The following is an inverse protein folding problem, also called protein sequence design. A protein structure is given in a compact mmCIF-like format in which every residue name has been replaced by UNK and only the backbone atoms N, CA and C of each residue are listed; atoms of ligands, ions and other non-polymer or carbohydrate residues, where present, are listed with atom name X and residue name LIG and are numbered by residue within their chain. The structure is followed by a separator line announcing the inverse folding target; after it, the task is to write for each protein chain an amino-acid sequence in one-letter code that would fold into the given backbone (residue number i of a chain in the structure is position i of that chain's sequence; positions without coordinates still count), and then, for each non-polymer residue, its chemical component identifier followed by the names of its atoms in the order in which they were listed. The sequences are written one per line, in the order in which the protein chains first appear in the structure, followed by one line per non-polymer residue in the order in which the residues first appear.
data_IF_754885156338
#
_entry.id   IF_754885156338
#
_cell.length_a   1.000
_cell.length_b   1.000
_cell.length_c   1.000
_cell.angle_alpha   90.00
_cell.angle_beta   90.00
_cell.angle_gamma   90.00
#
_symmetry.space_group_name_H-M   'P 1'
#
loop_
_entity.id
_entity.type
_entity.pdbx_description
1 polymer ?
#
# COMPACT_ATOMS: atom_id res chain seq x y z
N UNK A 1 -0.39 -28.67 -14.18
CA UNK A 1 -1.07 -27.84 -14.51
C UNK A 1 -0.36 -26.72 -13.19
N UNK A 2 0.65 -26.66 -12.48
CA UNK A 2 1.49 -25.94 -11.52
C UNK A 2 2.70 -24.82 -12.42
N UNK A 3 2.89 -24.98 -13.93
CA UNK A 3 4.21 -24.58 -14.43
C UNK A 3 3.16 -23.34 -15.18
N UNK A 4 2.90 -23.32 -15.16
CA UNK A 4 1.71 -21.54 -15.61
C UNK A 4 2.09 -20.75 -15.01
N UNK A 5 2.11 -20.45 -13.65
CA UNK A 5 2.13 -19.86 -12.16
C UNK A 5 3.68 -19.06 -12.23
N UNK A 6 4.44 -19.89 -12.64
CA UNK A 6 5.92 -19.57 -12.47
C UNK A 6 6.57 -18.50 -13.46
N UNK A 7 6.33 -18.55 -14.81
CA UNK A 7 6.32 -17.88 -16.31
C UNK A 7 6.11 -16.52 -15.95
N UNK A 8 4.97 -15.78 -14.95
CA UNK A 8 4.60 -15.12 -14.65
C UNK A 8 5.28 -13.85 -13.89
N UNK A 9 5.55 -14.99 -12.81
CA UNK A 9 6.74 -14.14 -11.34
C UNK A 9 7.80 -13.87 -11.88
N UNK A 10 8.75 -13.95 -12.97
CA UNK A 10 10.01 -14.16 -13.40
C UNK A 10 10.36 -12.76 -14.72
N UNK A 11 9.57 -12.19 -15.12
CA UNK A 11 9.69 -10.91 -15.62
C UNK A 11 9.63 -9.97 -14.44
N UNK A 12 11.40 -9.43 -14.66
CA UNK A 12 11.86 -8.44 -14.04
C UNK A 12 11.66 -7.00 -13.95
N UNK A 13 10.07 -7.12 -13.34
CA UNK A 13 9.17 -5.76 -13.07
C UNK A 13 10.41 -4.45 -12.99
N UNK A 14 10.50 -3.46 -14.24
CA UNK A 14 10.59 -2.23 -13.96
C UNK A 14 9.85 -1.18 -14.09
N UNK A 15 9.82 -0.43 -12.79
CA UNK A 15 9.05 0.55 -12.88
C UNK A 15 9.95 1.74 -13.78
N UNK A 16 8.76 2.37 -14.40
CA UNK A 16 9.12 3.18 -15.87
C UNK A 16 9.15 4.60 -15.79
N UNK A 17 7.95 4.76 -14.90
CA UNK A 17 7.70 6.46 -15.04
C UNK A 17 7.90 6.87 -13.11
N UNK A 18 7.25 5.75 -12.60
CA UNK A 18 7.18 7.29 -11.30
C UNK A 18 6.73 5.64 -10.04
N UNK A 19 7.07 6.26 -9.19
CA UNK A 19 7.53 5.94 -7.54
C UNK A 19 6.32 6.85 -6.58
N UNK A 20 5.80 5.90 -5.62
CA UNK A 20 4.97 6.60 -4.66
C UNK A 20 6.20 6.77 -3.73
N UNK A 21 6.50 7.79 -2.75
CA UNK A 21 7.18 8.25 -2.17
C UNK A 21 6.50 7.89 -0.40
N UNK A 22 5.59 8.02 -0.59
CA UNK A 22 5.14 7.40 0.90
C UNK A 22 3.76 6.02 0.69
N UNK A 23 3.91 5.08 0.94
CA UNK A 23 2.80 4.30 0.87
C UNK A 23 2.39 3.79 2.25
N UNK A 24 1.03 3.74 2.32
CA UNK A 24 0.35 3.29 3.70
C UNK A 24 -0.41 1.69 3.22
N UNK A 25 0.03 0.58 4.07
CA UNK A 25 -0.91 -0.32 4.12
C UNK A 25 -1.46 -0.81 4.95
N UNK A 26 -3.00 -1.04 4.59
CA UNK A 26 -3.69 -1.99 5.65
C UNK A 26 -4.23 -2.86 5.57
N UNK A 27 -3.92 -3.69 6.66
CA UNK A 27 -4.22 -4.77 6.97
C UNK A 27 -5.58 -5.38 7.76
N UNK A 28 -6.37 -5.81 7.40
CA UNK A 28 -7.12 -6.77 8.52
C UNK A 28 -7.15 -8.21 8.33
N UNK A 29 -6.33 -8.99 7.71
CA UNK A 29 -6.19 -9.86 8.14
C UNK A 29 -4.98 -10.43 8.77
N UNK A 30 -3.94 -10.35 8.49
CA UNK A 30 -2.48 -10.78 8.99
C UNK A 30 -1.63 -9.79 9.35
N UNK A 31 -0.95 -10.05 10.67
CA UNK A 31 -0.23 -8.98 10.92
C UNK A 31 0.99 -8.97 9.85
N UNK A 32 1.48 -7.93 9.40
CA UNK A 32 2.49 -7.62 8.50
C UNK A 32 3.59 -7.66 8.85
N UNK A 33 4.90 -8.79 8.74
CA UNK A 33 6.10 -8.49 9.55
C UNK A 33 6.69 -7.33 8.99
N UNK A 34 7.20 -7.18 10.10
CA UNK A 34 8.17 -5.72 9.76
C UNK A 34 9.39 -5.77 9.34
N UNK A 35 10.17 -7.10 9.51
CA UNK A 35 10.94 -6.96 7.87
C UNK A 35 11.05 -7.07 6.88
N UNK A 36 9.63 -7.78 6.53
CA UNK A 36 9.17 -7.52 5.29
C UNK A 36 8.92 -6.38 4.68
N UNK A 37 8.29 -5.47 5.43
CA UNK A 37 8.39 -4.33 5.52
C UNK A 37 9.79 -3.71 4.69
N UNK A 38 10.50 -3.56 5.91
CA UNK A 38 11.88 -3.12 5.81
C UNK A 38 13.16 -3.72 4.24
N UNK A 39 12.31 -4.89 4.29
CA UNK A 39 13.11 -5.49 2.94
C UNK A 39 12.77 -4.64 1.38
N UNK A 40 11.50 -4.45 1.17
CA UNK A 40 10.20 -3.50 0.29
C UNK A 40 11.01 -2.93 0.40
N UNK A 41 10.86 -1.87 1.61
CA UNK A 41 11.04 -0.15 1.53
C UNK A 41 12.70 -0.51 0.83
N UNK A 42 13.58 -1.08 1.15
CA UNK A 42 15.08 -0.95 0.67
C UNK A 42 14.89 -1.20 -0.92
N UNK A 43 14.41 -2.33 -1.07
CA UNK A 43 14.69 -3.05 -2.07
C UNK A 43 13.86 -1.62 -3.77
N UNK A 44 12.77 -1.13 -3.15
CA UNK A 44 12.13 -0.38 -3.89
C UNK A 44 12.58 1.12 -3.78
N UNK A 45 13.25 1.09 -3.27
CA UNK A 45 13.65 2.65 -2.50
C UNK A 45 12.74 3.78 -2.12
N UNK A 46 11.51 3.55 -1.47
CA UNK A 46 10.33 4.18 -1.21
C UNK A 46 11.01 4.73 0.10
N UNK A 47 10.48 6.19 0.07
CA UNK A 47 10.77 7.26 1.18
C UNK A 47 10.22 6.53 2.67
N UNK A 48 9.31 6.38 2.73
CA UNK A 48 7.88 5.88 3.76
C UNK A 48 7.26 4.44 3.86
N UNK A 49 6.97 4.18 4.44
CA UNK A 49 6.06 3.08 4.35
C UNK A 49 5.54 2.50 5.91
N UNK A 50 4.70 2.88 6.14
CA UNK A 50 3.50 2.78 7.05
C UNK A 50 2.67 1.78 7.08
N UNK A 51 2.48 0.67 8.50
CA UNK A 51 1.38 -0.53 8.71
C UNK A 51 0.57 -0.07 9.71
N UNK A 52 -1.32 -0.46 9.25
CA UNK A 52 -2.00 -0.35 9.72
C UNK A 52 -2.25 -1.66 10.03
N UNK A 53 -2.78 -2.38 11.48
CA UNK A 53 -3.15 -3.85 11.48
C UNK A 53 -4.43 -4.02 11.98
N UNK A 54 -5.32 -5.16 12.38
CA UNK A 54 -6.54 -4.76 12.47
C UNK A 54 -6.66 -5.12 14.21
N UNK A 55 -5.15 -5.37 14.76
CA UNK A 55 -5.49 -5.33 16.26
C UNK A 55 -5.71 -3.96 16.86
N UNK A 56 -5.56 -3.40 16.13
CA UNK A 56 -6.05 -1.98 16.30
C UNK A 56 -7.59 -1.40 16.21
N UNK A 57 -8.24 -1.39 17.11
CA UNK A 57 -9.83 -1.21 17.22
C UNK A 57 -9.83 0.16 16.50
N UNK A 58 -11.12 0.33 16.01
CA UNK A 58 -11.29 1.48 15.36
C UNK A 58 -10.93 2.88 15.98
N UNK A 59 -11.22 3.01 17.17
CA UNK A 59 -10.27 4.25 17.62
C UNK A 59 -8.55 4.38 18.01
N UNK A 60 -7.87 3.34 17.53
CA UNK A 60 -6.45 2.64 17.55
C UNK A 60 -5.89 3.09 16.26
N UNK A 61 -6.71 2.87 15.30
CA UNK A 61 -6.42 3.34 13.95
C UNK A 61 -6.97 5.40 13.80
N UNK A 62 -7.59 5.00 14.33
CA UNK A 62 -8.06 6.84 14.66
C UNK A 62 -6.77 7.72 14.70
N UNK A 63 -5.85 7.22 16.34
CA UNK A 63 -5.09 7.81 16.78
C UNK A 63 -3.89 7.46 15.98
N UNK A 64 -3.47 6.57 15.38
CA UNK A 64 -2.62 5.99 14.40
C UNK A 64 -2.27 6.59 13.53
N UNK A 65 -3.54 6.92 12.33
CA UNK A 65 -3.59 8.06 11.65
C UNK A 65 -3.68 9.72 12.15
N UNK A 66 -2.56 9.73 13.04
CA UNK A 66 -2.30 11.09 13.16
C UNK A 66 -1.18 11.23 12.58
N UNK A 67 -1.30 11.32 11.49
CA UNK A 67 -0.39 11.38 10.09
C UNK A 67 -0.11 13.13 9.75
N UNK A 68 -0.14 14.32 11.30
CA UNK A 68 -0.21 15.72 11.04
C UNK A 68 0.53 15.81 11.93
N UNK A 69 1.80 15.22 12.69
CA UNK A 69 3.05 15.44 12.72
C UNK A 69 3.81 15.73 11.41
N UNK A 70 3.58 16.98 10.46
CA UNK A 70 4.58 17.17 8.77
C UNK A 70 3.05 17.13 8.31
N UNK A 71 2.23 16.71 8.15
CA UNK A 71 1.41 17.37 6.86
C UNK A 71 1.43 15.67 5.77
N UNK A 72 2.13 15.28 5.78
CA UNK A 72 2.11 14.25 4.55
C UNK A 72 0.94 12.87 4.86
N UNK A 73 0.29 12.94 3.10
CA UNK A 73 -0.41 12.13 2.39
C UNK A 73 0.09 10.79 1.71
N UNK A 74 -0.06 9.92 2.02
CA UNK A 74 0.10 8.75 1.35
C UNK A 74 0.37 8.86 -0.06
N UNK A 75 1.21 8.71 -0.76
CA UNK A 75 0.52 8.33 -2.58
C UNK A 75 0.51 7.57 -2.86
N UNK A 76 -0.06 6.00 -2.26
CA UNK A 76 -0.06 4.85 -2.38
C UNK A 76 -1.10 4.48 -1.08
N UNK A 77 -2.26 4.03 -1.30
CA UNK A 77 -2.45 3.00 -0.08
C UNK A 77 -2.81 1.75 -0.51
N UNK A 78 -2.47 0.51 0.11
CA UNK A 78 -2.66 -0.97 -0.21
C UNK A 78 -3.93 -1.16 1.03
N UNK A 79 -4.66 -2.01 0.61
CA UNK A 79 -6.01 -1.92 1.20
C UNK A 79 -6.14 -3.49 1.18
N UNK A 80 -5.33 -4.38 2.51
CA UNK A 80 -5.73 -6.06 2.27
C UNK A 80 -6.88 -6.16 2.99
N UNK A 81 -8.26 -6.27 2.72
CA UNK A 81 -9.29 -6.39 3.30
C UNK A 81 -10.58 -6.82 1.83
N UNK A 82 -11.79 -7.87 2.83
CA UNK A 82 -12.68 -8.46 1.93
C UNK A 82 -13.22 -6.98 1.52
N UNK A 83 -13.66 -5.83 2.32
CA UNK A 83 -14.40 -4.40 1.73
C UNK A 83 -13.68 -3.51 1.38
N UNK A 84 -13.45 -2.71 0.80
CA UNK A 84 -12.78 -1.40 0.51
C UNK A 84 -14.03 -0.30 0.97
N UNK A 85 -13.18 -0.46 2.52
CA UNK A 85 -14.09 0.92 3.25
C UNK A 85 -12.49 1.15 4.56
N UNK A 86 -12.80 2.04 4.37
CA UNK A 86 -11.64 3.28 5.38
C UNK A 86 -12.79 3.78 6.55
N UNK A 87 -12.15 3.21 7.69
CA UNK A 87 -12.64 4.27 8.42
C UNK A 87 -11.29 4.98 9.05
N UNK A 88 -11.12 6.28 8.80
CA UNK A 88 -10.52 7.38 8.77
C UNK A 88 -11.29 8.80 9.43
N UNK A 89 -10.51 9.24 10.53
CA UNK A 89 -10.51 10.69 10.69
C UNK A 89 -10.11 11.81 9.90
N UNK A 90 -9.39 11.77 9.27
CA UNK A 90 -9.20 12.79 7.87
C UNK A 90 -9.28 12.14 6.93
N UNK A 91 -10.29 12.47 6.26
CA UNK A 91 -10.37 11.95 5.21
C UNK A 91 -9.57 12.49 3.69
N UNK A 92 -8.73 14.06 3.86
CA UNK A 92 -8.05 14.15 3.13
C UNK A 92 -6.86 13.27 2.80
N UNK A 93 -6.88 12.12 3.54
CA UNK A 93 -5.61 11.37 3.61
C UNK A 93 -5.66 10.40 2.28
N UNK A 94 -7.25 10.16 1.60
CA UNK A 94 -7.55 9.65 -0.04
C UNK A 94 -7.18 11.03 -0.88
N UNK A 95 -7.27 12.01 -0.87
CA UNK A 95 -7.44 13.14 -1.63
C UNK A 95 -6.87 13.11 -2.96
N UNK A 96 -5.11 12.14 -2.79
CA UNK A 96 -4.08 12.27 -3.47
C UNK A 96 -3.81 10.93 -3.91
N UNK A 97 -4.16 10.10 -2.86
CA UNK A 97 -3.40 8.49 -2.89
C UNK A 97 -4.58 7.56 -3.74
N UNK A 98 -3.15 6.95 -4.63
CA UNK A 98 -3.88 5.87 -5.20
C UNK A 98 -4.30 5.05 -4.66
N UNK A 99 -5.37 4.10 -4.65
CA UNK A 99 -5.76 2.77 -3.68
C UNK A 99 -5.98 1.63 -4.75
N UNK A 100 -4.81 0.74 -3.73
CA UNK A 100 -5.22 -0.70 -4.40
C UNK A 100 -5.81 -1.18 -3.27
N UNK A 101 -6.67 -2.42 -3.88
CA UNK A 101 -7.46 -2.85 -2.79
C UNK A 101 -7.18 -4.44 -3.48
N UNK A 102 -6.77 -4.99 -2.31
CA UNK A 102 -6.35 -6.93 -2.52
C UNK A 102 -7.32 -7.50 -1.41
N UNK A 103 -7.57 -8.53 -1.73
CA UNK A 103 -8.62 -9.77 -1.26
C UNK A 103 -8.09 -10.57 -0.13
N UNK A 104 -6.93 -10.68 -0.09
CA UNK A 104 -5.70 -11.85 0.32
C UNK A 104 -4.92 -10.74 0.96
N UNK A 105 -4.22 -11.73 2.00
CA UNK A 105 -2.97 -11.22 3.16
C UNK A 105 -1.96 -10.31 1.97
N UNK A 106 -1.50 -9.37 2.85
CA UNK A 106 -0.13 -8.84 2.36
C UNK A 106 1.31 -9.64 2.21
N UNK A 107 1.93 -9.54 0.72
CA UNK A 107 2.92 -10.15 0.40
C UNK A 107 3.35 -9.46 -0.39
N UNK A 108 4.92 -9.76 -1.05
CA UNK A 108 5.65 -9.14 -1.55
C UNK A 108 4.90 -8.73 -3.00
N UNK A 109 4.11 -9.52 -3.49
CA UNK A 109 3.32 -9.87 -5.07
C UNK A 109 2.60 -9.06 -4.64
N UNK A 110 1.57 -8.61 -3.80
CA UNK A 110 0.80 -7.68 -3.22
C UNK A 110 1.00 -5.68 -3.53
N UNK A 111 2.14 -6.01 -3.02
CA UNK A 111 3.21 -4.71 -2.93
C UNK A 111 3.68 -4.22 -4.34
N UNK A 112 4.09 -5.39 -5.24
CA UNK A 112 4.78 -5.32 -6.75
C UNK A 112 3.80 -4.51 -7.61
N UNK A 113 2.59 -5.47 -7.46
CA UNK A 113 1.41 -5.47 -7.89
C UNK A 113 0.64 -3.93 -7.62
N UNK A 114 0.32 -3.08 -6.44
CA UNK A 114 0.36 -1.80 -6.23
C UNK A 114 1.24 -0.66 -6.94
N UNK A 115 2.61 -1.02 -6.89
CA UNK A 115 3.58 0.05 -7.14
C UNK A 115 3.67 -0.29 -8.70
N UNK A 116 3.13 -1.34 -9.94
CA UNK A 116 3.11 -1.30 -11.10
C UNK A 116 1.58 -0.68 -11.51
N UNK A 117 0.66 -1.01 -10.50
CA UNK A 117 -0.38 -0.35 -10.55
C UNK A 117 -0.47 1.39 -10.63
N UNK A 118 0.23 1.96 -9.61
CA UNK A 118 0.77 2.67 -9.17
C UNK A 118 1.44 3.46 -10.15
N UNK A 119 2.60 2.99 -11.27
CA UNK A 119 3.15 3.58 -11.97
C UNK A 119 2.68 3.73 -13.40
N UNK A 120 1.50 2.71 -13.12
CA UNK A 120 0.85 2.85 -14.99
C UNK A 120 -0.34 3.87 -14.97
N UNK A 121 -1.07 3.98 -13.51
CA UNK A 121 -1.95 5.07 -13.66
C UNK A 121 -1.55 6.41 -13.73
N UNK A 122 -2.49 7.20 -14.65
CA UNK A 122 -2.85 9.09 -15.03
C UNK A 122 -3.25 9.43 -13.70
N UNK A 123 -2.62 9.88 -12.42
CA UNK A 123 -3.18 10.91 -11.62
C UNK A 123 -3.64 12.10 -12.03
N UNK A 124 -4.73 11.81 -12.69
CA UNK A 124 -5.63 13.49 -12.81
C UNK A 124 -5.91 14.26 -11.36
N UNK A 125 -6.55 13.99 -10.59
CA UNK A 125 -6.77 14.50 -9.66
C UNK A 125 -8.14 15.82 -9.87
N UNK A 126 -8.95 15.59 -11.00
CA UNK A 126 -9.44 16.62 -11.14
C UNK A 126 -9.29 17.65 -12.76
N UNK A 127 -7.90 17.28 -13.27
CA UNK A 127 -7.50 17.82 -14.30
C UNK A 127 -7.90 17.09 -15.62
#
# INVERSE_FOLDING_TARGET
MLEYFSKWFNRSFVIKNKLPKYVLVISRYSEIKANLIKSLKLKYKIEDVKILGDKDDEYTIKNRINMTKGGKYPDLIILCSDVLMFYLQDPLILYKAEIWHERRDFCESTFVYALRHYDECEIRNGR
#
